data_IF_218937776734
#
_entry.id   IF_218937776734
#
_cell.length_a   1.000
_cell.length_b   1.000
_cell.length_c   1.000
_cell.angle_alpha   90.00
_cell.angle_beta   90.00
_cell.angle_gamma   90.00
#
_symmetry.space_group_name_H-M   'P 1'
#
loop_
_entity.id
_entity.type
_entity.pdbx_description
1 polymer ?
#
# COMPACT_ATOMS: atom_id res chain seq x y z
N UNK A 1 15.27 -4.10 18.28
CA UNK A 1 14.17 -2.49 17.75
C UNK A 1 13.76 -3.19 16.13
N UNK A 2 12.90 -2.88 15.81
CA UNK A 2 12.43 -3.06 14.62
C UNK A 2 11.81 -1.75 14.69
N UNK A 3 11.62 -1.35 13.14
CA UNK A 3 10.80 -0.52 12.14
C UNK A 3 9.38 -0.99 11.57
N UNK A 4 9.00 -0.78 11.98
CA UNK A 4 7.30 -0.43 11.36
C UNK A 4 6.76 0.68 10.62
N UNK A 5 6.59 0.34 8.95
CA UNK A 5 6.26 1.73 8.09
C UNK A 5 5.15 1.02 7.99
N UNK A 6 4.14 1.85 7.76
CA UNK A 6 2.32 1.49 7.69
C UNK A 6 2.21 2.96 6.43
N UNK A 7 2.13 2.22 5.09
CA UNK A 7 2.11 3.38 4.28
C UNK A 7 0.66 3.16 3.11
N UNK A 8 0.54 4.74 2.93
CA UNK A 8 -0.69 4.59 1.62
C UNK A 8 0.12 5.58 0.63
N UNK A 9 -0.98 6.03 0.08
CA UNK A 9 -0.89 6.33 -1.86
C UNK A 9 0.35 7.59 -1.44
N UNK A 10 0.43 8.29 -0.32
CA UNK A 10 0.80 9.47 -0.82
C UNK A 10 2.44 9.33 -0.56
N UNK A 11 3.04 8.15 -0.03
CA UNK A 11 4.13 7.52 -0.55
C UNK A 11 4.61 7.15 -1.63
N UNK A 12 3.74 6.44 -2.67
CA UNK A 12 3.90 6.89 -4.24
C UNK A 12 3.75 8.40 -5.09
N UNK A 13 2.72 9.39 -4.63
CA UNK A 13 2.42 10.55 -5.03
C UNK A 13 3.92 11.30 -6.01
N UNK A 14 5.06 11.41 -5.01
CA UNK A 14 6.40 12.01 -6.06
C UNK A 14 6.80 11.44 -7.01
N UNK A 15 6.54 9.85 -6.83
CA UNK A 15 6.56 9.57 -8.30
C UNK A 15 6.11 9.09 -9.16
N UNK A 16 5.12 10.57 -9.03
CA UNK A 16 3.76 10.67 -10.66
C UNK A 16 2.54 9.27 -10.07
N UNK A 17 2.94 8.56 -9.11
CA UNK A 17 1.27 7.54 -8.92
C UNK A 17 0.02 8.17 -8.48
N UNK A 18 -0.61 8.48 -9.42
CA UNK A 18 -2.09 9.24 -8.45
C UNK A 18 -2.69 8.58 -7.15
N UNK A 19 -2.64 9.81 -6.47
CA UNK A 19 -3.56 9.16 -5.51
C UNK A 19 -4.89 9.19 -5.13
N UNK A 20 -5.50 8.60 -4.41
CA UNK A 20 -6.63 8.22 -3.93
C UNK A 20 -7.69 9.27 -4.32
N UNK A 21 -7.40 10.67 -3.91
CA UNK A 21 -7.53 12.33 -3.42
C UNK A 21 -7.74 12.63 -4.57
N UNK A 22 -7.02 12.93 -5.97
CA UNK A 22 -7.05 13.72 -6.83
C UNK A 22 -8.22 13.29 -7.25
N UNK A 23 -9.48 13.49 -6.82
CA UNK A 23 -10.82 14.38 -7.10
C UNK A 23 -10.79 14.96 -8.73
N UNK A 24 -9.67 15.54 -9.16
CA UNK A 24 -9.66 16.52 -10.28
C UNK A 24 -9.03 15.51 -11.30
N UNK A 25 -8.14 14.53 -10.96
CA UNK A 25 -6.86 14.15 -12.11
C UNK A 25 -6.83 12.92 -11.78
N UNK A 26 -7.59 11.94 -11.20
CA UNK A 26 -7.32 10.88 -10.35
C UNK A 26 -8.12 9.77 -11.56
N UNK A 27 -7.30 8.68 -12.51
CA UNK A 27 -8.31 7.87 -12.82
C UNK A 27 -9.53 7.47 -12.54
N UNK A 28 -9.75 7.43 -10.83
CA UNK A 28 -11.17 6.93 -10.86
C UNK A 28 -12.49 8.14 -10.82
N UNK A 29 -11.89 9.27 -11.15
CA UNK A 29 -13.14 10.62 -11.15
C UNK A 29 -14.06 9.80 -12.47
N UNK A 30 -13.57 9.25 -13.64
CA UNK A 30 -14.64 8.81 -14.57
C UNK A 30 -14.83 7.41 -14.32
N UNK A 31 -14.92 7.32 -13.52
CA UNK A 31 -15.38 5.41 -13.14
C UNK A 31 -16.39 4.98 -11.90
N UNK A 32 -17.04 4.92 -11.84
CA UNK A 32 -18.10 4.44 -10.81
C UNK A 32 -17.36 3.17 -10.08
N UNK A 33 -16.89 3.73 -8.43
CA UNK A 33 -16.15 2.62 -8.21
C UNK A 33 -16.96 1.23 -7.94
N UNK A 34 -18.28 1.82 -7.89
CA UNK A 34 -19.08 -0.10 -7.53
C UNK A 34 -19.09 -0.81 -8.99
N UNK A 35 -18.72 -0.39 -10.14
CA UNK A 35 -18.44 -0.94 -11.04
C UNK A 35 -16.97 -1.86 -11.28
N UNK A 36 -16.04 -0.97 -11.08
CA UNK A 36 -14.40 -1.26 -10.72
C UNK A 36 -13.97 -2.17 -10.17
N UNK A 37 -14.09 -1.47 -9.06
CA UNK A 37 -13.57 -2.06 -7.59
C UNK A 37 -14.97 -2.56 -6.69
N UNK A 38 -15.92 -3.67 -7.07
CA UNK A 38 -16.83 -4.30 -6.35
C UNK A 38 -17.01 -5.78 -6.85
N UNK A 39 -16.93 -6.43 -5.46
CA UNK A 39 -16.55 -8.10 -5.62
C UNK A 39 -18.14 -8.29 -6.04
N UNK A 40 -19.23 -8.04 -6.00
CA UNK A 40 -20.56 -8.21 -6.29
C UNK A 40 -21.09 -8.08 -7.91
N UNK A 41 -20.18 -6.96 -8.45
CA UNK A 41 -20.65 -6.73 -9.74
C UNK A 41 -19.54 -7.05 -10.93
N UNK A 42 -18.37 -6.81 -10.60
CA UNK A 42 -17.20 -7.05 -11.33
C UNK A 42 -17.50 -8.03 -12.55
N UNK A 43 -17.86 -9.18 -12.25
CA UNK A 43 -17.75 -9.76 -12.81
C UNK A 43 -19.06 -9.67 -14.73
N UNK A 44 -20.26 -9.07 -13.72
CA UNK A 44 -20.51 -8.00 -15.04
C UNK A 44 -20.23 -6.99 -15.61
N UNK A 45 -19.16 -6.15 -15.08
CA UNK A 45 -18.36 -5.43 -15.50
C UNK A 45 -17.14 -5.91 -16.55
N UNK A 46 -17.02 -6.71 -16.14
CA UNK A 46 -15.51 -7.69 -16.55
C UNK A 46 -14.81 -6.68 -17.39
N UNK A 47 -14.74 -6.70 -18.51
CA UNK A 47 -14.36 -5.86 -19.13
C UNK A 47 -13.94 -4.41 -19.24
N UNK A 48 -14.96 -3.56 -18.38
CA UNK A 48 -14.81 -2.89 -17.79
C UNK A 48 -13.30 -2.51 -16.55
N UNK A 49 -13.67 -3.42 -15.53
CA UNK A 49 -12.71 -3.89 -15.12
C UNK A 49 -11.50 -3.97 -15.59
N UNK A 50 -10.99 -4.74 -16.59
CA UNK A 50 -9.98 -5.12 -17.12
C UNK A 50 -9.42 -4.25 -17.63
N UNK A 51 -10.13 -3.03 -18.67
CA UNK A 51 -9.59 -1.81 -19.11
C UNK A 51 -8.82 -1.05 -18.10
N UNK A 52 -10.19 -0.84 -16.62
CA UNK A 52 -9.10 0.15 -15.96
C UNK A 52 -8.12 -0.24 -15.37
N UNK A 53 -7.87 -1.56 -14.83
CA UNK A 53 -6.67 -1.95 -14.42
C UNK A 53 -5.30 -2.44 -15.23
N UNK A 54 -5.93 -2.27 -16.63
CA UNK A 54 -4.94 -2.38 -17.57
C UNK A 54 -4.71 -1.03 -17.79
N UNK A 55 -5.26 -0.16 -17.75
CA UNK A 55 -4.54 1.48 -17.97
C UNK A 55 -3.46 1.87 -17.03
N UNK A 56 -4.09 1.73 -15.45
CA UNK A 56 -3.28 1.45 -14.22
C UNK A 56 -2.14 0.75 -14.58
N UNK A 57 -2.06 -0.56 -14.61
CA UNK A 57 -0.48 -1.03 -15.38
C UNK A 57 0.01 -0.75 -16.21
N UNK A 58 0.04 0.06 -17.16
CA UNK A 58 0.74 0.58 -18.28
C UNK A 58 1.03 2.08 -17.77
N UNK A 59 0.41 2.78 -16.66
CA UNK A 59 0.70 4.22 -16.41
C UNK A 59 1.82 3.75 -15.12
N UNK A 60 1.55 2.66 -14.51
CA UNK A 60 2.58 2.55 -13.60
C UNK A 60 4.06 1.89 -13.91
N UNK A 61 4.00 1.26 -14.96
CA UNK A 61 5.04 0.61 -15.38
C UNK A 61 6.47 1.77 -15.81
N UNK A 62 6.86 2.72 -16.41
CA UNK A 62 7.63 3.76 -16.16
C UNK A 62 7.52 4.51 -14.60
N UNK A 63 7.12 4.08 -13.76
CA UNK A 63 6.83 4.91 -12.69
C UNK A 63 8.43 4.16 -11.59
N UNK A 64 9.00 5.33 -11.32
CA UNK A 64 10.26 4.69 -10.57
C UNK A 64 10.05 5.02 -8.97
N UNK A 65 10.59 4.44 -7.97
CA UNK A 65 10.91 4.53 -6.48
C UNK A 65 11.57 5.61 -6.25
N UNK A 66 10.75 6.62 -5.64
CA UNK A 66 11.32 8.06 -4.94
C UNK A 66 12.09 7.74 -3.78
N UNK A 67 12.85 8.83 -3.20
CA UNK A 67 13.60 8.70 -2.27
C UNK A 67 12.96 8.08 -0.67
N UNK A 68 11.81 7.78 -0.53
CA UNK A 68 11.24 6.95 0.67
C UNK A 68 11.06 5.99 0.46
N UNK A 69 11.40 5.20 -0.32
CA UNK A 69 11.30 3.91 -0.94
C UNK A 69 12.64 3.29 -1.16
N UNK A 70 13.78 4.22 -1.29
CA UNK A 70 14.71 4.18 -1.09
C UNK A 70 15.70 3.67 0.17
N UNK A 71 15.29 4.44 0.69
CA UNK A 71 15.66 4.71 2.37
C UNK A 71 14.98 3.50 3.17
N UNK A 72 13.28 3.48 2.75
CA UNK A 72 13.44 2.09 3.43
C UNK A 72 14.49 0.54 2.97
N UNK A 73 14.76 0.46 1.77
CA UNK A 73 15.66 -0.60 1.33
C UNK A 73 16.91 -0.16 1.94
N UNK A 74 17.44 0.97 2.08
CA UNK A 74 18.48 0.96 3.14
C UNK A 74 18.70 0.62 4.65
N UNK A 75 17.58 0.57 5.25
CA UNK A 75 16.93 0.34 6.58
C UNK A 75 16.84 -0.79 6.32
N UNK A 76 16.43 -1.77 5.82
CA UNK A 76 16.41 -2.96 5.06
C UNK A 76 17.82 -3.63 5.21
N UNK A 77 18.77 -3.10 4.54
CA UNK A 77 19.86 -2.99 4.72
C UNK A 77 20.96 -3.30 5.49
N UNK A 78 20.32 -2.31 6.54
CA UNK A 78 21.45 -1.61 7.66
C UNK A 78 20.34 -2.40 9.22
N UNK A 79 19.75 -3.07 9.38
CA UNK A 79 19.38 -3.55 10.02
C UNK A 79 18.54 -4.69 10.32
N UNK A 80 18.53 -5.20 9.01
CA UNK A 80 17.69 -6.87 8.60
C UNK A 80 16.85 -6.53 8.19
N UNK A 81 16.26 -7.24 6.99
CA UNK A 81 14.72 -7.81 6.74
C UNK A 81 13.88 -7.66 7.72
N UNK A 82 14.25 -8.81 8.84
CA UNK A 82 13.42 -9.14 9.58
C UNK A 82 12.77 -7.86 10.70
N UNK A 83 13.62 -6.87 10.59
CA UNK A 83 13.73 -5.76 11.10
C UNK A 83 12.87 -4.92 10.47
N UNK A 84 12.72 -4.52 9.59
CA UNK A 84 12.14 -3.15 8.93
C UNK A 84 10.74 -3.83 7.89
N UNK A 85 9.52 -4.09 8.67
CA UNK A 85 8.35 -4.39 8.65
C UNK A 85 7.31 -3.41 7.34
N UNK A 86 7.76 -3.73 6.49
CA UNK A 86 6.95 -2.57 5.23
C UNK A 86 5.89 -2.98 5.10
N UNK A 87 4.16 -2.26 5.56
CA UNK A 87 3.15 -2.59 5.08
C UNK A 87 2.50 -1.62 4.50
N UNK A 88 2.04 -1.85 3.27
CA UNK A 88 1.54 -0.50 2.60
C UNK A 88 -0.04 -1.36 2.42
N UNK A 89 -0.80 0.31 1.89
CA UNK A 89 -2.06 0.08 1.48
C UNK A 89 -2.28 0.03 -0.12
N UNK A 90 -0.52 0.68 -0.88
CA UNK A 90 -0.65 0.49 -2.37
C UNK A 90 -0.74 -0.79 -2.79
N UNK A 91 -1.22 -1.17 -4.31
CA UNK A 91 -1.10 -1.64 -5.21
C UNK A 91 0.28 -1.71 -6.15
N UNK A 92 0.77 -0.86 -6.06
CA UNK A 92 2.21 -0.29 -7.03
C UNK A 92 2.69 -1.32 -6.28
N UNK A 93 4.22 -1.55 -7.54
CA UNK A 93 5.34 -2.06 -7.06
C UNK A 93 6.69 -1.60 -7.04
N UNK A 94 6.49 0.10 -6.39
CA UNK A 94 7.71 0.76 -5.95
C UNK A 94 8.27 0.22 -5.26
N UNK A 95 8.10 -0.80 -4.36
CA UNK A 95 9.03 -1.29 -3.01
C UNK A 95 9.82 -2.49 -3.39
N UNK A 96 9.08 -2.84 -4.16
CA UNK A 96 9.79 -4.17 -5.17
C UNK A 96 10.82 -3.47 -6.00
N UNK A 97 10.59 -2.62 -6.87
CA UNK A 97 11.23 -1.56 -7.51
C UNK A 97 12.41 -1.24 -6.66
N UNK A 98 12.03 -0.99 -5.77
CA UNK A 98 13.14 -0.04 -4.67
C UNK A 98 14.00 -1.25 -4.37
N UNK A 99 14.01 -2.85 -4.37
CA UNK A 99 14.26 -3.62 -3.67
C UNK A 99 14.11 -3.89 -1.84
N UNK A 100 13.01 -3.77 -1.99
CA UNK A 100 12.30 -3.38 -0.42
C UNK A 100 11.77 -5.44 -0.26
N UNK A 101 12.11 -5.88 0.93
CA UNK A 101 11.78 -6.79 0.38
C UNK A 101 10.46 -7.62 1.81
N UNK A 102 10.16 -8.38 1.50
CA UNK A 102 8.61 -8.58 2.26
C UNK A 102 7.86 -7.69 2.53
N UNK A 103 7.68 -7.10 1.07
CA UNK A 103 6.48 -5.85 1.78
C UNK A 103 5.03 -6.65 1.44
N UNK A 104 4.44 -6.32 2.76
CA UNK A 104 2.99 -6.66 2.83
C UNK A 104 1.57 -5.60 2.55
N UNK A 105 1.08 -6.28 1.27
CA UNK A 105 0.12 -5.54 0.67
C UNK A 105 -1.00 -5.68 1.09
N UNK A 106 -1.58 -4.54 1.74
CA UNK A 106 -3.17 -4.66 2.15
C UNK A 106 -4.12 -5.26 1.80
N UNK A 107 -3.91 -4.19 0.26
CA UNK A 107 -5.17 -4.34 -0.77
C UNK A 107 -4.86 -5.17 -2.07
N UNK A 108 -3.73 -5.78 -2.07
CA UNK A 108 -3.11 -6.75 -2.91
C UNK A 108 -2.04 -6.02 -3.82
N UNK A 109 -1.70 -6.76 -5.01
CA UNK A 109 -0.71 -6.41 -6.34
C UNK A 109 -1.04 -5.76 -7.53
N UNK A 110 -1.22 -5.17 -8.10
CA UNK A 110 -1.83 -4.65 -9.32
C UNK A 110 -0.75 -5.34 -10.49
N UNK A 111 0.60 -6.17 -10.41
CA UNK A 111 1.03 -6.71 -10.75
C UNK A 111 0.44 -8.00 -11.22
N UNK A 112 -0.38 -8.68 -10.32
CA UNK A 112 -0.82 -9.80 -10.61
C UNK A 112 -2.14 -10.03 -10.58
N UNK A 113 -2.67 -11.37 -10.97
CA UNK A 113 -4.17 -11.30 -11.40
C UNK A 113 -4.32 -12.80 -10.02
N UNK A 114 -5.72 -13.01 -9.68
CA UNK A 114 -6.50 -13.74 -8.82
C UNK A 114 -7.28 -14.81 -9.90
N UNK A 115 -7.28 -15.87 -10.03
CA UNK A 115 -7.77 -16.85 -10.50
C UNK A 115 -8.91 -17.25 -10.17
N UNK A 116 -10.38 -16.77 -10.39
CA UNK A 116 -11.66 -17.73 -9.49
C UNK A 116 -12.29 -18.69 -10.08
N UNK A 117 -10.96 -19.61 -10.49
CA UNK A 117 -11.64 -21.28 -11.16
C UNK A 117 -10.63 -22.19 -9.89
N UNK A 118 -9.80 -21.78 -10.10
CA UNK A 118 -8.43 -22.41 -9.06
C UNK A 118 -7.87 -21.86 -7.44
N UNK A 119 -8.50 -20.45 -8.00
CA UNK A 119 -7.97 -19.57 -6.79
C UNK A 119 -6.43 -19.58 -6.24
N UNK A 120 -5.64 -19.66 -8.23
CA UNK A 120 -4.17 -19.11 -7.90
C UNK A 120 -4.22 -18.11 -8.63
N UNK A 121 -2.85 -17.27 -7.64
CA UNK A 121 -2.11 -15.92 -7.80
C UNK A 121 -1.44 -16.00 -8.70
N UNK A 122 -1.10 -15.23 -9.97
CA UNK A 122 0.04 -15.24 -10.88
C UNK A 122 0.02 -14.01 -11.42
N UNK A 123 1.53 -13.67 -11.50
CA UNK A 123 2.19 -12.65 -12.27
C UNK A 123 2.07 -12.32 -13.79
N UNK A 124 1.86 -11.26 -14.03
CA UNK A 124 1.48 -10.77 -15.20
C UNK A 124 2.03 -9.41 -15.72
N UNK A 125 2.66 -9.49 -14.39
CA UNK A 125 3.66 -7.37 -14.70
C UNK A 125 2.77 -6.74 -14.99
N UNK A 126 2.94 -6.24 -16.29
CA UNK A 126 2.80 -4.80 -17.03
C UNK A 126 1.41 -5.24 -18.09
N UNK A 127 1.32 -6.64 -18.34
CA UNK A 127 0.46 -7.10 -19.30
C UNK A 127 -0.67 -7.16 -19.24
N UNK A 128 -1.33 -6.85 -20.25
CA UNK A 128 -3.06 -6.25 -20.92
C UNK A 128 -3.50 -7.25 -20.29
N UNK A 129 -4.39 -7.73 -19.47
CA UNK A 129 -5.73 -9.12 -19.43
C UNK A 129 -6.98 -9.04 -20.00
N UNK A 130 -7.33 -9.50 -20.70
CA UNK A 130 -8.72 -9.76 -21.91
C UNK A 130 -9.87 -10.65 -20.89
N UNK A 131 -11.16 -10.40 -21.57
CA UNK A 131 -11.92 -11.47 -22.01
C UNK A 131 -11.46 -12.81 -22.57
N UNK A 132 -10.21 -12.96 -23.76
CA UNK A 132 -9.81 -13.81 -23.72
C UNK A 132 -8.94 -14.22 -23.39
N UNK A 133 -7.88 -14.13 -22.88
CA UNK A 133 -6.66 -14.26 -21.78
C UNK A 133 -7.58 -15.23 -20.44
N UNK A 134 -6.80 -16.21 -20.25
CA UNK A 134 -6.65 -17.25 -19.69
C UNK A 134 -6.12 -17.47 -18.45
N UNK A 135 -6.19 -18.20 -17.14
CA UNK A 135 -5.52 -18.44 -15.97
C UNK A 135 -4.45 -19.19 -16.74
N UNK A 136 -2.88 -19.02 -16.59
CA UNK A 136 -1.47 -20.19 -17.62
C UNK A 136 -1.58 -21.33 -16.36
N UNK A 137 -2.90 -21.83 -15.49
CA UNK A 137 -2.45 -22.88 -14.09
C UNK A 137 -3.85 -23.70 -14.75
N UNK A 138 -5.03 -22.65 -15.03
CA UNK A 138 -6.25 -24.16 -15.24
C UNK A 138 -7.04 -24.05 -16.06
N UNK A 139 -6.76 -22.28 -17.23
CA UNK A 139 -6.43 -22.98 -18.25
C UNK A 139 -8.24 -21.93 -18.61
N UNK A 140 -9.03 -21.57 -17.23
CA UNK A 140 -10.16 -20.53 -16.48
C UNK A 140 -9.99 -19.48 -17.11
N UNK A 141 -11.74 -18.52 -17.62
CA UNK A 141 -11.50 -17.73 -17.90
C UNK A 141 -12.00 -16.26 -16.87
N UNK A 142 -12.08 -16.75 -16.20
CA UNK A 142 -12.30 -16.05 -14.55
C UNK A 142 -11.17 -15.32 -13.74
N UNK A 143 -10.12 -14.62 -14.32
CA UNK A 143 -9.42 -14.15 -13.30
C UNK A 143 -9.88 -12.39 -13.00
N UNK A 144 -9.65 -12.08 -11.77
CA UNK A 144 -9.92 -10.71 -11.54
C UNK A 144 -7.78 -10.18 -11.50
N UNK A 145 -7.85 -8.78 -10.94
CA UNK A 145 -6.83 -8.15 -10.56
C UNK A 145 -6.54 -8.57 -9.65
N UNK A 146 -5.33 -8.79 -8.62
CA UNK A 146 -5.02 -9.11 -7.43
C UNK A 146 -4.98 -8.50 -6.80
N UNK A 147 -6.37 -7.19 -6.55
CA UNK A 147 -6.62 -6.40 -5.73
C UNK A 147 -7.46 -6.43 -5.01
N UNK A 148 -7.97 -6.26 -3.45
CA UNK A 148 -8.77 -6.27 -2.65
C UNK A 148 -10.41 -5.04 -3.28
N UNK A 149 -11.19 -5.95 -3.51
CA UNK A 149 -12.39 -5.05 -3.88
C UNK A 149 -13.58 -4.88 -2.92
N UNK A 150 -14.14 -3.63 -3.10
CA UNK A 150 -15.31 -3.49 -1.45
C UNK A 150 -16.41 -4.48 -1.76
N UNK A 151 -16.03 -4.67 -0.57
CA UNK A 151 -17.24 -6.05 -0.28
C UNK A 151 -15.90 -7.35 -0.14
N UNK A 152 -15.58 -7.22 -0.72
CA UNK A 152 -14.47 -8.65 -0.46
C UNK A 152 -13.31 -8.48 1.09
N UNK A 153 -12.96 -9.84 1.59
CA UNK A 153 -12.06 -9.86 2.63
C UNK A 153 -10.95 -9.82 2.23
N UNK A 154 -10.29 -8.86 3.51
CA UNK A 154 -9.01 -8.70 2.98
C UNK A 154 -8.28 -9.19 4.09
N UNK A 155 -7.40 -10.61 3.46
CA UNK A 155 -6.91 -11.47 4.76
C UNK A 155 -5.83 -11.07 4.80
N UNK A 156 -5.13 -10.30 4.36
CA UNK A 156 -3.55 -9.47 4.67
C UNK A 156 -3.70 -8.69 6.08
N UNK A 157 -5.08 -8.19 6.42
CA UNK A 157 -5.14 -7.58 7.64
C UNK A 157 -4.78 -8.41 8.78
N UNK A 158 -4.81 -9.92 9.04
CA UNK A 158 -4.40 -10.25 10.08
C UNK A 158 -3.07 -9.80 10.25
N UNK A 159 -2.07 -9.55 9.27
CA UNK A 159 -0.58 -9.92 9.35
C UNK A 159 -0.47 -8.51 9.86
N UNK A 160 -1.06 -6.93 9.61
CA UNK A 160 -1.43 -5.92 10.02
C UNK A 160 -1.66 -6.04 11.64
N UNK A 161 -2.46 -6.84 11.72
CA UNK A 161 -3.14 -6.81 13.30
C UNK A 161 -1.66 -7.18 14.45
N UNK A 162 -1.21 -8.70 13.64
CA UNK A 162 -0.03 -9.25 14.04
C UNK A 162 0.87 -8.18 14.16
N UNK A 163 1.31 -7.72 13.36
CA UNK A 163 2.61 -6.41 13.60
C UNK A 163 2.41 -5.31 14.71
N UNK A 164 1.26 -4.65 14.95
CA UNK A 164 0.64 -4.01 15.80
C UNK A 164 0.39 -4.46 17.12
N UNK A 165 0.11 -5.98 17.34
CA UNK A 165 0.47 -6.99 18.40
C UNK A 165 2.14 -6.91 19.13
N UNK A 166 2.90 -7.29 18.00
CA UNK A 166 4.24 -7.66 18.21
C UNK A 166 4.99 -6.38 18.76
N UNK A 167 4.58 -5.06 18.05
CA UNK A 167 5.26 -3.41 18.71
C UNK A 167 5.36 -3.51 20.25
N UNK A 168 6.66 -2.87 20.62
CA UNK A 168 7.23 -2.71 22.11
C UNK A 168 8.21 -1.36 22.05
N UNK A 169 7.86 -0.90 23.45
CA UNK A 169 8.74 0.49 23.32
C UNK A 169 10.10 0.26 22.79
N UNK A 170 10.93 -0.46 22.98
CA UNK A 170 12.10 0.03 21.76
C UNK A 170 11.76 0.18 20.40
N UNK A 171 11.00 -0.55 19.67
CA UNK A 171 10.21 -0.14 18.16
C UNK A 171 9.89 1.48 17.96
N UNK A 172 10.07 1.31 16.40
CA UNK A 172 9.36 2.72 16.02
C UNK A 172 8.26 2.53 14.54
N UNK A 173 7.43 3.37 14.75
CA UNK A 173 6.25 3.07 14.22
C UNK A 173 6.20 4.37 13.05
N UNK A 174 6.54 4.27 11.72
CA UNK A 174 6.40 5.45 10.97
C UNK A 174 5.09 5.15 9.93
N UNK A 175 3.92 6.24 10.17
CA UNK A 175 2.71 6.37 9.14
C UNK A 175 3.18 7.72 8.55
N UNK A 176 3.03 7.04 6.78
CA UNK A 176 3.23 8.10 6.04
C UNK A 176 2.22 7.99 4.62
N UNK A 177 1.72 9.02 4.16
CA UNK A 177 0.51 8.86 2.94
C UNK A 177 -0.07 8.79 2.79
N UNK A 178 -0.95 8.50 4.32
CA UNK A 178 -2.58 7.95 4.46
C UNK A 178 -3.34 8.66 4.81
N UNK A 179 -4.34 8.68 4.86
CA UNK A 179 -5.69 9.31 5.31
C UNK A 179 -6.23 8.87 6.79
N UNK A 180 -5.64 7.38 6.56
CA UNK A 180 -6.75 6.47 7.93
C UNK A 180 -7.95 6.51 8.01
N UNK A 181 -8.54 6.79 6.61
CA UNK A 181 -10.04 6.39 6.31
C UNK A 181 -10.27 4.94 6.04
N UNK A 182 -9.49 4.03 5.07
CA UNK A 182 -9.97 3.24 4.21
C UNK A 182 -9.26 2.00 5.50
N UNK A 183 -8.01 2.05 6.29
CA UNK A 183 -7.19 1.25 7.36
C UNK A 183 -7.51 2.84 8.14
N UNK A 184 -7.99 1.98 9.94
CA UNK A 184 -8.30 3.11 10.84
C UNK A 184 -7.21 3.62 11.55
N UNK A 185 -6.29 3.70 10.99
CA UNK A 185 -4.86 3.85 11.34
C UNK A 185 -5.21 4.26 12.84
N UNK A 186 -5.36 5.05 13.36
CA UNK A 186 -5.54 6.17 14.65
C UNK A 186 -6.16 4.96 15.50
N UNK A 187 -6.68 4.23 15.52
CA UNK A 187 -7.54 3.22 16.41
C UNK A 187 -5.89 2.04 16.48
N UNK A 188 -5.10 1.78 15.53
CA UNK A 188 -4.12 1.05 15.91
C UNK A 188 -3.02 1.56 16.49
N UNK A 189 -2.94 2.86 16.17
CA UNK A 189 -1.71 3.81 17.24
C UNK A 189 -2.32 3.92 18.52
N UNK A 190 -3.90 3.97 18.95
CA UNK A 190 -4.12 4.29 19.98
C UNK A 190 -4.22 2.77 20.86
N UNK A 191 -4.32 1.46 20.15
CA UNK A 191 -3.72 0.34 20.27
C UNK A 191 -2.84 0.18 21.42
N UNK A 192 -1.33 1.06 20.97
CA UNK A 192 0.03 0.91 21.19
C UNK A 192 0.49 1.71 21.76
N UNK A 193 -0.51 2.79 22.47
CA UNK A 193 -0.25 4.04 23.47
C UNK A 193 0.39 3.61 25.13
N UNK A 194 0.05 2.41 25.48
CA UNK A 194 0.72 2.10 26.59
C UNK A 194 1.99 1.55 26.30
N UNK A 195 2.72 0.89 25.52
CA UNK A 195 3.92 0.29 25.04
C UNK A 195 4.79 1.33 24.67
N UNK A 196 4.44 2.46 24.34
CA UNK A 196 5.30 3.83 24.00
C UNK A 196 6.43 3.57 23.77
N UNK A 197 6.44 2.88 21.95
CA UNK A 197 7.36 2.97 20.70
C UNK A 197 7.28 4.23 20.46
N UNK A 198 8.77 4.90 19.45
CA UNK A 198 8.38 6.07 19.00
C UNK A 198 7.50 5.86 17.90
N UNK A 199 6.72 7.42 17.77
CA UNK A 199 5.60 6.95 16.57
C UNK A 199 5.58 8.60 15.42
N UNK A 200 6.10 8.05 14.50
CA UNK A 200 6.20 9.30 13.59
C UNK A 200 4.90 9.20 12.44
N UNK A 201 4.23 10.08 12.35
CA UNK A 201 3.62 10.92 11.21
C UNK A 201 4.45 11.54 9.99
N UNK A 202 3.87 11.40 9.15
CA UNK A 202 4.47 12.13 7.99
C UNK A 202 3.33 11.80 7.39
N UNK A 203 2.34 13.25 6.55
CA UNK A 203 1.56 13.34 5.41
C UNK A 203 1.71 14.26 4.69
N UNK A 204 1.11 14.66 3.89
CA UNK A 204 1.41 16.21 2.89
C UNK A 204 0.20 17.48 3.77
N UNK A 205 -0.49 17.03 4.81
CA UNK A 205 -1.90 17.53 4.65
C UNK A 205 -2.25 16.95 6.44
N UNK A 206 -2.92 17.36 7.11
CA UNK A 206 -4.08 17.52 7.91
C UNK A 206 -4.98 16.35 7.68
N UNK A 207 -4.80 15.15 8.19
CA UNK A 207 -6.35 14.03 7.91
C UNK A 207 -7.61 14.41 9.21
N UNK A 208 -8.66 14.32 9.24
CA UNK A 208 -9.59 14.14 10.28
C UNK A 208 -9.65 12.56 10.68
N UNK A 209 -9.43 11.98 10.09
CA UNK A 209 -9.29 10.76 10.59
C UNK A 209 -8.08 9.90 11.30
N UNK A 210 -6.93 11.17 11.38
CA UNK A 210 -5.50 10.46 12.45
C UNK A 210 -5.53 11.54 13.14
N UNK A 211 -5.20 11.77 14.88
CA UNK A 211 -5.37 12.35 15.40
C UNK A 211 -3.71 12.17 15.50
N UNK A 212 -3.37 13.79 15.91
CA UNK A 212 -1.75 13.83 15.69
C UNK A 212 -0.95 13.71 17.46
N UNK A 213 -2.22 13.85 17.93
CA UNK A 213 -1.44 14.08 19.53
C UNK A 213 -1.05 12.67 19.91
N UNK A 214 -1.42 11.69 18.95
CA UNK A 214 -0.89 10.47 19.35
C UNK A 214 0.40 10.06 19.09
N UNK A 215 1.37 10.81 18.39
CA UNK A 215 2.48 11.05 17.56
C UNK A 215 3.96 11.76 18.31
N UNK A 216 4.85 11.18 18.29
CA UNK A 216 5.95 12.17 18.89
C UNK A 216 6.62 12.91 17.97
N UNK A 217 6.62 12.85 16.81
CA UNK A 217 6.82 13.75 15.42
C UNK A 217 6.09 13.46 14.62
N UNK A 218 5.61 14.63 13.86
CA UNK A 218 4.93 14.89 12.96
C UNK A 218 5.47 16.00 11.35
N UNK A 219 5.50 15.49 10.51
CA UNK A 219 6.11 16.13 8.90
C UNK A 219 4.52 16.55 8.11
N UNK A 220 4.18 17.30 8.04
CA UNK A 220 3.61 18.00 7.27
C UNK A 220 4.37 18.52 5.96
N UNK A 221 4.55 17.78 5.28
CA UNK A 221 5.47 17.78 3.69
C UNK A 221 5.56 16.54 2.45
N UNK A 222 6.56 16.29 2.20
CA UNK A 222 6.63 15.06 1.03
C UNK A 222 7.26 14.25 1.51
N UNK A 223 6.95 13.53 1.23
CA UNK A 223 7.83 11.72 1.99
C UNK A 223 9.51 12.12 1.67
N UNK A 224 9.79 12.61 0.62
CA UNK A 224 10.85 12.60 -0.04
C UNK A 224 11.50 14.39 0.56
N UNK A 225 10.93 14.86 1.19
CA UNK A 225 11.82 15.93 2.10
C UNK A 225 11.46 15.77 3.77
N UNK A 226 10.84 14.48 4.39
CA UNK A 226 10.68 14.12 5.55
C UNK A 226 11.58 12.80 5.68
N UNK A 227 11.80 12.14 4.89
CA UNK A 227 12.71 10.88 5.39
C UNK A 227 13.85 10.90 5.39
N UNK A 228 14.48 12.13 5.10
CA UNK A 228 15.90 12.60 5.55
C UNK A 228 15.70 12.39 6.93
N UNK A 229 14.78 13.08 7.36
CA UNK A 229 14.34 14.00 8.93
C UNK A 229 14.22 12.67 9.68
N UNK A 230 14.01 12.01 9.24
CA UNK A 230 12.77 11.11 9.73
C UNK A 230 13.90 9.57 10.42
N UNK A 231 15.04 9.34 9.31
CA UNK A 231 16.47 8.62 9.44
C UNK A 231 17.50 9.29 10.23
N UNK A 232 17.27 10.11 10.50
CA UNK A 232 17.63 10.92 12.06
C UNK A 232 17.33 10.33 12.85
N UNK A 233 15.92 10.38 13.02
CA UNK A 233 15.01 10.33 14.05
C UNK A 233 14.94 8.26 14.46
N UNK A 234 15.47 7.47 13.51
CA UNK A 234 15.72 6.24 13.18
C UNK A 234 17.21 6.29 13.84
N UNK A 235 17.78 6.84 13.58
CA UNK A 235 19.25 6.43 13.97
C UNK A 235 19.75 7.08 15.63
N UNK A 236 18.76 7.86 16.19
CA UNK A 236 19.30 8.50 17.37
C UNK A 236 18.27 7.37 18.43
N UNK A 237 17.58 6.40 18.33
CA UNK A 237 16.61 5.55 18.63
C UNK A 237 17.23 4.31 19.38
#
# INVERSE_FOLDING_TARGET
MKIYIISGAGISAPSGISTFRDEEKGLWNNHDINEICNIDTWRKNYDKVHRFYNDMRINMKDKEPNAAHLQIAKWQEQYGEENVINITQNIDDLFEKANVKNTIHLHGELTKMNCHVCDSIYDINYSSFTNESTCPICNGKYSKPNVVFFGEQAPKYALLNKAFRDITSDDIVIVVGTLGKIVPIDLYIKGIYGKKPLKILNNLEISKYINEIHYDHVFYESCIEAFPKIDILVKLK
#
